data_IF_971380577160
#
_entry.id   IF_971380577160
#
_cell.length_a   1.000
_cell.length_b   1.000
_cell.length_c   1.000
_cell.angle_alpha   90.00
_cell.angle_beta   90.00
_cell.angle_gamma   90.00
#
_symmetry.space_group_name_H-M   'P 1'
#
loop_
_entity.id
_entity.type
_entity.pdbx_description
1 polymer ?
#
# COMPACT_ATOMS: atom_id res chain seq x y z
N UNK A 1 0.76 9.61 14.18
CA UNK A 1 1.65 9.66 13.00
C UNK A 1 2.61 8.84 13.04
N UNK A 2 2.49 7.21 12.33
CA UNK A 2 3.49 6.11 11.98
C UNK A 2 3.86 6.39 10.66
N UNK A 3 4.88 5.86 10.73
CA UNK A 3 5.71 5.68 9.67
C UNK A 3 5.15 4.59 8.40
N UNK A 4 4.41 4.56 7.69
CA UNK A 4 4.02 2.92 7.24
C UNK A 4 4.82 2.98 5.92
N UNK A 5 4.66 1.87 5.22
CA UNK A 5 4.76 1.61 3.51
C UNK A 5 3.70 1.44 2.74
N UNK A 6 3.60 0.69 1.66
CA UNK A 6 2.35 0.75 1.05
C UNK A 6 2.15 -0.54 1.13
N UNK A 7 3.63 -1.55 0.80
CA UNK A 7 3.84 -3.16 0.37
C UNK A 7 4.59 -3.37 -0.84
N UNK A 8 4.59 -3.20 -2.25
CA UNK A 8 5.02 -3.58 -3.23
C UNK A 8 6.31 -3.33 -2.83
N UNK A 9 7.89 -4.14 -3.08
CA UNK A 9 9.09 -3.49 -2.73
C UNK A 9 10.07 -4.07 -3.99
N UNK A 10 11.15 -3.97 -4.47
CA UNK A 10 11.88 -4.57 -5.76
C UNK A 10 12.55 -6.09 -5.44
N UNK A 11 11.74 -6.81 -6.50
CA UNK A 11 12.50 -8.08 -6.34
C UNK A 11 14.00 -8.05 -6.49
N UNK A 12 14.77 -8.94 -5.62
CA UNK A 12 15.93 -9.54 -5.47
C UNK A 12 16.83 -9.18 -6.77
N UNK A 13 17.70 -9.06 -6.92
CA UNK A 13 18.69 -9.01 -8.15
C UNK A 13 19.07 -10.80 -8.97
N UNK A 14 18.12 -10.49 -9.96
CA UNK A 14 17.77 -11.99 -10.72
C UNK A 14 16.73 -12.85 -10.28
N UNK A 15 16.26 -12.55 -9.73
CA UNK A 15 14.64 -13.58 -9.26
C UNK A 15 13.77 -12.43 -10.39
N UNK A 16 13.00 -13.15 -10.88
CA UNK A 16 11.68 -12.69 -11.98
C UNK A 16 10.21 -13.26 -11.17
N UNK A 17 9.44 -12.76 -11.46
CA UNK A 17 8.10 -12.87 -10.99
C UNK A 17 7.38 -14.67 -11.62
N UNK A 18 8.30 -15.09 -12.40
CA UNK A 18 8.45 -16.60 -13.07
C UNK A 18 9.13 -17.63 -11.85
N UNK A 19 9.52 -16.79 -11.40
CA UNK A 19 10.97 -17.50 -10.16
C UNK A 19 9.70 -17.64 -8.77
N UNK A 20 8.91 -16.41 -8.52
CA UNK A 20 8.43 -16.53 -7.62
C UNK A 20 6.93 -17.53 -7.44
N UNK A 21 6.43 -17.45 -8.92
CA UNK A 21 5.21 -18.09 -8.97
C UNK A 21 5.87 -20.10 -8.60
N UNK A 22 6.77 -20.29 -9.57
CA UNK A 22 7.22 -21.77 -9.25
C UNK A 22 8.09 -22.44 -7.59
N UNK A 23 7.78 -20.93 -6.74
CA UNK A 23 8.85 -21.09 -5.84
C UNK A 23 7.80 -20.97 -4.58
N UNK A 24 6.75 -20.31 -4.77
CA UNK A 24 5.81 -20.04 -3.34
C UNK A 24 5.92 -20.66 -2.08
N UNK A 25 5.97 -22.26 -2.06
CA UNK A 25 6.09 -22.93 -0.72
C UNK A 25 7.19 -23.05 -0.60
N UNK A 26 8.33 -22.98 -0.95
CA UNK A 26 9.85 -23.26 -0.98
C UNK A 26 10.51 -22.00 0.61
N UNK A 27 11.25 -22.81 0.99
CA UNK A 27 11.98 -22.12 2.31
C UNK A 27 12.78 -21.30 1.56
N UNK A 28 13.48 -21.11 -0.12
CA UNK A 28 14.07 -20.11 -0.61
C UNK A 28 13.38 -18.76 -0.72
N UNK A 29 12.05 -18.47 -0.88
CA UNK A 29 11.30 -17.99 -1.47
C UNK A 29 10.47 -17.10 0.37
N UNK A 30 10.31 -18.32 1.55
CA UNK A 30 10.15 -17.71 2.79
C UNK A 30 11.08 -16.73 3.01
N UNK A 31 12.88 -17.23 3.36
CA UNK A 31 13.62 -16.46 3.68
C UNK A 31 14.05 -14.99 2.69
N UNK A 32 13.43 -14.72 1.58
CA UNK A 32 13.92 -14.17 0.62
C UNK A 32 12.75 -13.09 1.23
N UNK A 33 11.60 -13.44 1.73
CA UNK A 33 10.05 -12.51 1.71
C UNK A 33 10.68 -12.27 3.46
N UNK A 34 10.94 -12.76 4.21
CA UNK A 34 11.62 -12.31 5.34
C UNK A 34 13.07 -11.52 5.09
N UNK A 35 14.01 -12.01 4.52
CA UNK A 35 15.27 -10.76 4.45
C UNK A 35 14.84 -9.64 3.82
N UNK A 36 13.46 -9.21 2.76
CA UNK A 36 13.08 -7.97 2.43
C UNK A 36 12.32 -7.44 3.39
N UNK A 37 11.47 -7.74 4.18
CA UNK A 37 10.88 -7.17 5.06
C UNK A 37 12.02 -6.55 5.84
N UNK A 38 12.64 -7.13 6.43
CA UNK A 38 13.93 -7.26 7.67
C UNK A 38 14.50 -5.81 7.20
N UNK A 39 14.80 -5.97 5.74
CA UNK A 39 15.40 -4.31 5.06
C UNK A 39 14.40 -3.05 5.25
N UNK A 40 13.15 -3.31 5.02
CA UNK A 40 12.13 -2.02 5.37
C UNK A 40 12.03 -1.80 7.16
N UNK A 41 12.25 -2.64 7.88
CA UNK A 41 12.11 -2.65 9.49
C UNK A 41 13.35 -1.81 9.74
N UNK A 42 14.63 -2.56 9.35
CA UNK A 42 16.21 -1.30 9.60
C UNK A 42 16.27 -0.47 8.83
N UNK A 43 15.21 0.22 7.51
CA UNK A 43 15.36 1.59 7.71
C UNK A 43 14.31 2.52 8.13
N UNK A 44 14.31 1.94 9.20
CA UNK A 44 13.21 2.48 10.21
C UNK A 44 11.54 2.82 10.29
N UNK A 45 10.92 1.82 9.03
CA UNK A 45 9.85 1.61 9.21
C UNK A 45 9.28 1.27 10.46
N UNK A 46 8.10 1.95 10.84
CA UNK A 46 7.32 1.61 12.04
C UNK A 46 6.46 0.43 12.04
N UNK A 47 5.19 0.60 10.93
CA UNK A 47 4.44 -0.26 10.69
C UNK A 47 4.87 -0.83 9.40
N UNK A 48 5.97 -2.14 9.15
CA UNK A 48 6.11 -1.96 7.31
C UNK A 48 5.29 -3.31 7.26
N UNK A 49 5.22 -3.26 5.72
CA UNK A 49 3.89 -4.21 5.08
C UNK A 49 5.19 -5.37 4.22
N UNK A 50 4.95 -6.96 4.36
CA UNK A 50 4.94 -7.76 3.68
C UNK A 50 5.48 -7.22 1.95
N UNK A 51 6.86 -7.59 1.26
CA UNK A 51 7.73 -7.17 -0.19
C UNK A 51 6.48 -7.11 -0.73
N UNK A 52 5.72 -7.72 -0.76
CA UNK A 52 4.47 -7.95 -1.91
C UNK A 52 5.28 -8.66 -3.30
N UNK A 53 6.14 -9.33 -3.48
CA UNK A 53 6.88 -10.08 -4.79
C UNK A 53 5.87 -10.62 -5.87
N UNK A 54 4.47 -11.01 -4.76
CA UNK A 54 3.52 -11.71 -5.88
C UNK A 54 2.50 -10.72 -6.42
N UNK A 55 2.11 -10.41 -7.62
CA UNK A 55 1.25 -9.82 -8.31
C UNK A 55 -0.11 -9.47 -7.36
N UNK A 56 -0.44 -8.35 -7.35
CA UNK A 56 -1.41 -7.77 -6.42
C UNK A 56 -2.86 -7.94 -6.61
N UNK A 57 -3.07 -8.70 -7.79
CA UNK A 57 -4.27 -9.55 -7.98
C UNK A 57 -4.74 -10.90 -8.32
N UNK A 58 -2.91 -11.32 -8.68
CA UNK A 58 -3.27 -13.58 -8.90
C UNK A 58 -2.85 -13.31 -6.85
N UNK A 59 -2.30 -13.07 -6.40
CA UNK A 59 -2.35 -13.64 -5.18
C UNK A 59 -3.04 -13.69 -4.49
N UNK A 60 -4.53 -13.22 -4.65
CA UNK A 60 -5.88 -13.65 -3.91
C UNK A 60 -6.76 -13.88 -4.86
N UNK A 61 -6.76 -13.73 -6.15
CA UNK A 61 -7.70 -14.00 -7.32
C UNK A 61 -7.10 -15.61 -7.21
N UNK A 62 -5.66 -16.49 -7.92
CA UNK A 62 -5.71 -17.94 -8.00
C UNK A 62 -6.22 -18.27 -6.86
N UNK A 63 -6.50 -17.74 -5.35
CA UNK A 63 -6.59 -18.68 -4.55
C UNK A 63 -8.43 -18.98 -4.55
N UNK A 64 -8.95 -17.58 -4.49
CA UNK A 64 -10.27 -17.04 -4.92
C UNK A 64 -11.04 -17.90 -6.25
N UNK A 65 -10.23 -18.26 -7.16
CA UNK A 65 -11.01 -18.82 -8.03
C UNK A 65 -10.61 -20.73 -8.25
N UNK A 66 -10.19 -20.81 -7.07
CA UNK A 66 -9.49 -22.25 -7.20
C UNK A 66 -10.96 -23.34 -7.19
N UNK A 67 -11.36 -24.04 -7.48
CA UNK A 67 -12.43 -24.61 -7.40
C UNK A 67 -12.47 -25.72 -5.83
N UNK A 68 -11.54 -25.67 -5.91
CA UNK A 68 -11.53 -26.95 -4.48
C UNK A 68 -11.27 -26.06 -3.28
N UNK A 69 -10.88 -24.87 -3.36
CA UNK A 69 -10.99 -23.67 -2.05
C UNK A 69 -12.46 -22.70 -1.82
N UNK A 70 -13.31 -23.11 -2.81
CA UNK A 70 -14.39 -22.13 -2.83
C UNK A 70 -15.50 -23.17 -2.20
N UNK A 71 -16.25 -21.75 -1.12
CA UNK A 71 -17.40 -22.39 -0.73
C UNK A 71 -18.59 -22.21 -2.04
N UNK A 72 -18.46 -20.90 -2.62
CA UNK A 72 -19.32 -20.49 -3.72
C UNK A 72 -18.55 -19.82 -5.00
N UNK A 73 -19.58 -19.64 -5.76
CA UNK A 73 -18.04 -19.08 -6.98
C UNK A 73 -17.78 -17.94 -6.62
N UNK A 74 -16.23 -17.23 -6.59
CA UNK A 74 -15.46 -16.22 -5.78
C UNK A 74 -15.75 -16.11 -4.13
N UNK A 75 -16.15 -16.94 -3.72
CA UNK A 75 -16.47 -16.91 -2.17
C UNK A 75 -15.70 -17.98 -1.93
N UNK A 76 -14.15 -17.40 -1.49
CA UNK A 76 -13.08 -18.74 -1.04
C UNK A 76 -13.17 -18.89 0.22
N UNK A 77 -12.93 -20.23 0.41
CA UNK A 77 -13.06 -21.05 1.78
C UNK A 77 -12.37 -20.14 2.76
N UNK A 78 -12.89 -19.86 4.18
CA UNK A 78 -12.19 -18.88 5.31
C UNK A 78 -10.44 -19.86 5.35
N UNK A 79 -10.71 -21.24 5.42
CA UNK A 79 -9.42 -22.08 5.68
C UNK A 79 -8.15 -21.85 4.72
N UNK A 80 -8.99 -21.27 3.36
CA UNK A 80 -7.95 -21.07 2.35
C UNK A 80 -7.06 -19.98 2.26
N UNK A 81 -8.23 -18.78 3.03
CA UNK A 81 -8.18 -17.66 2.42
C UNK A 81 -6.60 -16.67 3.37
N UNK A 82 -5.74 -17.24 2.64
CA UNK A 82 -4.37 -17.09 3.39
C UNK A 82 -3.08 -16.55 2.60
N UNK A 83 -2.42 -15.25 3.27
CA UNK A 83 -1.75 -14.62 2.71
C UNK A 83 -0.08 -15.22 2.99
N UNK A 84 0.17 -15.75 2.38
CA UNK A 84 1.92 -16.43 1.71
C UNK A 84 2.86 -15.82 2.15
N UNK A 85 3.06 -14.08 2.36
CA UNK A 85 4.37 -13.89 2.39
C UNK A 85 3.97 -12.99 3.94
N UNK A 86 2.44 -12.88 4.25
CA UNK A 86 2.28 -13.03 5.57
C UNK A 86 2.72 -14.16 6.76
N UNK A 87 2.60 -15.38 6.18
CA UNK A 87 2.95 -16.11 6.84
C UNK A 87 4.51 -16.70 7.13
N UNK A 88 5.51 -16.21 6.04
CA UNK A 88 6.68 -15.74 5.83
C UNK A 88 7.01 -15.06 7.27
N UNK A 89 6.50 -13.52 7.47
CA UNK A 89 7.22 -12.84 8.04
C UNK A 89 6.59 -13.24 9.59
N UNK A 90 5.22 -13.99 10.07
CA UNK A 90 5.01 -14.22 11.14
C UNK A 90 6.08 -15.42 11.80
N UNK A 91 6.75 -15.72 10.89
CA UNK A 91 7.89 -16.88 11.23
C UNK A 91 9.46 -16.42 12.09
N UNK A 92 9.21 -14.63 11.96
CA UNK A 92 10.46 -14.12 12.44
C UNK A 92 9.74 -13.33 13.49
N UNK A 93 11.02 -12.25 14.46
CA UNK A 93 10.21 -12.12 15.26
C UNK A 93 10.22 -10.29 14.72
N UNK A 94 8.76 -9.78 14.47
CA UNK A 94 8.01 -8.62 14.48
C UNK A 94 7.45 -8.28 15.48
N UNK A 95 7.33 -6.62 15.53
CA UNK A 95 6.61 -5.99 16.73
C UNK A 95 5.62 -5.37 16.09
N UNK A 96 5.51 -5.20 14.46
CA UNK A 96 4.41 -4.39 13.71
C UNK A 96 4.71 -4.89 12.56
N UNK A 97 3.41 -5.06 12.02
CA UNK A 97 2.69 -5.54 10.29
C UNK A 97 1.67 -4.90 10.24
N UNK A 98 1.89 -4.51 8.89
CA UNK A 98 0.69 -3.34 8.16
C UNK A 98 0.54 -4.65 7.11
N UNK A 99 -0.75 -5.25 6.73
CA UNK A 99 -1.40 -6.07 5.92
C UNK A 99 -1.67 -5.11 4.50
N UNK A 100 -1.62 -5.89 3.07
CA UNK A 100 -2.47 -5.14 1.96
C UNK A 100 -3.12 -6.01 1.36
N UNK A 101 -4.03 -5.66 1.32
CA UNK A 101 -4.84 -6.75 0.25
C UNK A 101 -5.53 -5.73 -0.66
N UNK A 102 -5.76 -6.17 -1.81
CA UNK A 102 -5.97 -5.79 -3.04
C UNK A 102 -7.56 -5.70 -2.88
N UNK A 103 -8.27 -4.31 -3.17
CA UNK A 103 -9.34 -4.18 -2.70
C UNK A 103 -10.77 -4.53 -3.68
N UNK A 104 -12.23 -5.51 -2.95
CA UNK A 104 -12.73 -5.52 -3.97
C UNK A 104 -13.66 -5.39 -5.36
N UNK A 105 -13.38 -4.01 -5.22
CA UNK A 105 -13.71 -3.63 -7.04
C UNK A 105 -12.28 -3.30 -7.76
N UNK A 106 -11.37 -3.59 -7.08
CA UNK A 106 -9.98 -3.51 -8.27
C UNK A 106 -9.69 -5.32 -8.66
N UNK A 107 -9.73 -6.23 -7.66
CA UNK A 107 -10.56 -7.56 -8.14
C UNK A 107 -11.69 -7.73 -9.03
N UNK A 108 -12.75 -7.65 -9.02
CA UNK A 108 -13.68 -6.94 -9.61
C UNK A 108 -14.03 -6.42 -10.96
N UNK A 109 -12.83 -5.29 -11.08
CA UNK A 109 -13.06 -4.74 -12.38
C UNK A 109 -11.64 -5.80 -13.49
N UNK A 110 -10.83 -5.80 -12.44
CA UNK A 110 -9.61 -6.59 -13.49
C UNK A 110 -10.46 -8.06 -14.10
N UNK A 111 -11.89 -8.73 -12.93
CA UNK A 111 -12.12 -9.83 -13.81
C UNK A 111 -13.14 -9.63 -14.48
N UNK A 112 -14.08 -8.66 -14.36
CA UNK A 112 -15.56 -9.18 -14.74
C UNK A 112 -15.64 -7.22 -15.73
N UNK A 113 -14.55 -6.27 -15.73
CA UNK A 113 -14.85 -5.04 -16.25
C UNK A 113 -15.78 -4.46 -15.39
N UNK A 114 -16.37 -2.88 -16.07
CA UNK A 114 -17.32 -2.22 -15.85
C UNK A 114 -18.39 -2.86 -14.92
N UNK A 115 -19.19 -3.08 -15.63
CA UNK A 115 -20.64 -3.80 -15.28
C UNK A 115 -20.44 -4.54 -13.98
N UNK A 116 -21.38 -4.05 -12.70
CA UNK A 116 -21.21 -4.47 -11.45
C UNK A 116 -22.44 -5.40 -11.17
N UNK A 117 -22.03 -6.63 -11.00
CA UNK A 117 -23.10 -7.81 -10.26
C UNK A 117 -22.79 -7.48 -8.34
N UNK A 118 -23.79 -7.25 -7.99
CA UNK A 118 -23.70 -7.20 -6.17
C UNK A 118 -23.39 -8.46 -5.71
N UNK A 119 -23.59 -9.54 -6.25
CA UNK A 119 -24.10 -11.02 -5.69
C UNK A 119 -22.43 -11.58 -5.94
N UNK A 120 -22.06 -11.14 -6.99
CA UNK A 120 -20.25 -11.12 -7.06
C UNK A 120 -19.11 -10.60 -6.46
N UNK A 121 -19.55 -9.34 -6.41
CA UNK A 121 -18.95 -8.08 -5.29
C UNK A 121 -18.95 -8.82 -3.93
N UNK A 122 -20.03 -8.60 -3.79
CA UNK A 122 -20.10 -9.43 -2.24
C UNK A 122 -19.28 -10.75 -1.68
N UNK A 123 -19.24 -11.70 -2.96
CA UNK A 123 -18.75 -12.72 -2.75
C UNK A 123 -17.10 -12.40 -2.63
N UNK A 124 -16.94 -11.53 -3.57
CA UNK A 124 -15.56 -11.04 -3.47
C UNK A 124 -14.59 -10.20 -2.08
N UNK A 125 -15.79 -9.34 -1.58
CA UNK A 125 -15.94 -8.29 -0.36
C UNK A 125 -15.77 -9.51 0.83
N UNK A 126 -16.33 -10.36 0.81
CA UNK A 126 -16.55 -11.53 2.06
C UNK A 126 -15.17 -12.03 1.80
N UNK A 127 -14.98 -12.56 0.54
CA UNK A 127 -13.40 -13.58 0.45
C UNK A 127 -12.37 -12.62 1.07
N UNK A 128 -12.40 -11.26 0.51
CA UNK A 128 -10.89 -10.46 0.77
C UNK A 128 -10.92 -10.16 2.31
N UNK A 129 -12.20 -9.61 3.06
CA UNK A 129 -12.62 -10.28 4.19
C UNK A 129 -11.91 -11.24 5.41
N UNK A 130 -12.52 -12.77 4.42
CA UNK A 130 -11.86 -13.45 4.94
C UNK A 130 -10.52 -13.83 5.15
N UNK A 131 -9.62 -13.36 3.98
CA UNK A 131 -7.93 -13.10 3.82
C UNK A 131 -7.85 -12.19 5.09
N UNK A 132 -8.50 -10.96 5.43
CA UNK A 132 -7.97 -10.01 6.90
C UNK A 132 -8.17 -10.53 7.78
N UNK A 133 -9.11 -11.40 7.86
CA UNK A 133 -10.06 -12.01 9.48
C UNK A 133 -8.86 -12.75 9.89
N UNK A 134 -8.39 -14.32 8.69
CA UNK A 134 -7.10 -14.70 8.82
C UNK A 134 -5.99 -13.97 9.23
N UNK A 135 -5.45 -13.01 8.87
CA UNK A 135 -4.24 -12.11 8.99
C UNK A 135 -4.40 -11.64 10.35
N UNK A 136 -5.54 -10.84 10.98
CA UNK A 136 -5.51 -10.27 11.94
C UNK A 136 -5.35 -11.07 13.03
N UNK A 137 -5.60 -12.68 12.91
CA UNK A 137 -5.16 -13.28 14.02
C UNK A 137 -3.85 -13.16 14.74
N UNK A 138 -3.15 -12.20 14.09
CA UNK A 138 -1.55 -12.24 14.70
C UNK A 138 -1.40 -10.66 15.08
N UNK A 139 -1.34 -10.97 16.52
CA UNK A 139 -1.29 -9.41 17.66
C UNK A 139 -0.46 -8.81 16.99
N UNK A 140 0.56 -8.90 16.24
CA UNK A 140 1.56 -8.14 15.62
C UNK A 140 0.93 -7.18 14.29
N UNK A 141 -0.23 -7.37 13.76
CA UNK A 141 -0.58 -6.84 12.48
C UNK A 141 -1.44 -5.83 13.44
N UNK A 142 -0.94 -4.49 12.88
CA UNK A 142 -1.49 -3.24 13.58
C UNK A 142 -2.67 -2.40 12.24
N UNK A 143 -2.46 -2.88 11.01
CA UNK A 143 -3.39 -1.76 10.25
C UNK A 143 -3.12 -3.17 8.96
N UNK A 144 -4.33 -2.70 8.45
CA UNK A 144 -5.03 -3.38 7.47
C UNK A 144 -5.37 -2.28 6.04
N UNK A 145 -4.34 -2.54 4.94
CA UNK A 145 -4.98 -1.39 3.79
C UNK A 145 -5.40 -2.09 2.86
N UNK A 146 -6.40 -1.45 2.30
CA UNK A 146 -7.43 -1.78 1.09
C UNK A 146 -6.70 -1.08 -0.63
N UNK A 147 -6.24 -1.53 -1.25
CA UNK A 147 -5.67 -0.89 -2.24
C UNK A 147 -6.82 -0.61 -3.28
N UNK A 148 -7.46 0.23 -3.81
CA UNK A 148 -8.25 0.78 -4.93
C UNK A 148 -7.70 2.13 -6.04
N UNK A 149 -6.68 1.03 -6.60
CA UNK A 149 -6.58 1.81 -7.73
C UNK A 149 -7.35 2.61 -8.87
N UNK A 150 -7.86 1.50 -9.15
CA UNK A 150 -9.14 1.70 -10.53
C UNK A 150 -10.19 2.83 -9.41
N UNK A 151 -10.21 3.03 -8.47
CA UNK A 151 -11.79 3.33 -8.11
C UNK A 151 -11.62 4.62 -7.99
N UNK A 152 -12.03 5.31 -8.61
CA UNK A 152 -12.28 7.47 -9.00
C UNK A 152 -11.29 7.65 -9.92
N UNK A 153 -10.88 6.85 -10.60
CA UNK A 153 -9.67 6.89 -11.68
C UNK A 153 -10.56 6.21 -12.64
N UNK A 154 -11.17 5.00 -13.14
CA UNK A 154 -12.03 4.51 -14.19
C UNK A 154 -12.89 4.87 -14.32
N UNK A 155 -13.16 5.74 -15.60
CA UNK A 155 -14.12 5.63 -15.63
C UNK A 155 -15.85 4.90 -16.13
N UNK A 156 -15.62 3.70 -15.99
CA UNK A 156 -16.02 2.29 -16.72
C UNK A 156 -16.78 2.16 -15.10
N UNK A 157 -15.87 2.03 -14.13
CA UNK A 157 -16.69 1.82 -12.83
C UNK A 157 -16.95 2.79 -11.55
N UNK A 158 -18.06 2.68 -11.72
CA UNK A 158 -18.98 3.92 -11.03
C UNK A 158 -19.93 3.21 -10.20
N UNK A 159 -19.20 2.82 -9.01
CA UNK A 159 -20.04 2.08 -7.90
C UNK A 159 -20.93 2.87 -7.53
N UNK A 160 -22.62 2.69 -7.27
CA UNK A 160 -23.69 3.33 -6.22
C UNK A 160 -22.73 2.90 -4.76
N UNK A 161 -23.74 3.47 -3.91
CA UNK A 161 -23.42 3.88 -2.45
C UNK A 161 -23.59 2.72 -2.06
N UNK A 162 -24.60 1.89 -2.04
CA UNK A 162 -24.76 0.67 -2.18
C UNK A 162 -24.12 -0.66 -2.07
N UNK A 163 -23.61 -0.46 -2.90
CA UNK A 163 -22.11 -0.97 -3.79
C UNK A 163 -20.76 -0.86 -2.77
N UNK A 164 -20.91 0.20 -2.44
CA UNK A 164 -19.89 0.42 -1.63
C UNK A 164 -19.77 0.07 -0.59
N UNK A 165 -20.94 0.18 0.01
CA UNK A 165 -21.23 -0.42 1.90
C UNK A 165 -20.65 -1.95 1.58
N UNK A 166 -21.91 -2.67 0.76
CA UNK A 166 -21.61 -3.92 0.10
C UNK A 166 -20.42 -4.47 0.00
N UNK A 167 -19.46 -3.72 -0.38
CA UNK A 167 -18.05 -4.39 -0.29
C UNK A 167 -17.16 -3.57 0.56
N UNK A 168 -17.28 -2.60 1.70
CA UNK A 168 -16.63 -2.37 2.52
C UNK A 168 -17.04 -2.66 4.01
N UNK A 169 -18.14 -2.63 4.15
CA UNK A 169 -18.64 -3.11 5.32
C UNK A 169 -18.42 -4.60 5.88
N UNK A 170 -17.91 -5.25 5.34
CA UNK A 170 -17.12 -6.47 5.32
C UNK A 170 -15.97 -6.07 6.69
N UNK A 171 -15.16 -5.37 6.23
CA UNK A 171 -14.04 -5.13 7.05
C UNK A 171 -13.73 -4.55 8.27
N UNK A 172 -14.86 -5.23 9.52
CA UNK A 172 -14.62 -4.86 10.75
C UNK A 172 -14.24 -5.85 11.68
N UNK A 173 -13.00 -4.72 11.70
CA UNK A 173 -11.82 -5.40 12.47
C UNK A 173 -10.90 -4.59 13.93
N UNK A 174 -10.50 -5.42 14.52
CA UNK A 174 -9.95 -4.33 16.04
C UNK A 174 -8.56 -3.55 15.61
N UNK A 175 -8.53 -3.43 14.38
CA UNK A 175 -7.09 -2.89 13.68
C UNK A 175 -7.37 -1.69 12.80
N UNK A 176 -6.34 -0.35 12.42
CA UNK A 176 -6.59 0.73 11.64
C UNK A 176 -7.32 -0.31 10.38
N UNK A 177 -8.06 -0.05 9.42
CA UNK A 177 -8.59 -0.37 8.36
C UNK A 177 -7.84 1.08 7.76
N UNK A 178 -6.82 1.11 6.67
CA UNK A 178 -6.85 1.91 5.75
C UNK A 178 -7.19 1.74 4.40
N UNK A 179 -7.55 2.50 3.28
CA UNK A 179 -7.88 2.48 1.86
C UNK A 179 -6.80 3.50 1.05
N UNK A 180 -6.56 3.08 0.42
CA UNK A 180 -5.34 3.57 -0.45
C UNK A 180 -6.02 3.60 -1.70
N UNK A 181 -6.47 5.04 -2.07
CA UNK A 181 -6.74 5.83 -3.27
C UNK A 181 -5.56 6.55 -4.40
N UNK A 182 -5.68 6.83 -5.40
CA UNK A 182 -4.91 6.94 -6.03
C UNK A 182 -5.70 8.20 -6.95
N UNK A 183 -6.95 8.30 -7.13
CA UNK A 183 -7.67 9.46 -7.01
C UNK A 183 -8.16 9.96 -5.46
N UNK A 184 -7.66 11.26 -5.06
CA UNK A 184 -8.18 11.54 -3.77
C UNK A 184 -9.92 12.06 -3.55
N UNK A 185 -10.19 12.57 -5.14
CA UNK A 185 -11.53 13.22 -5.53
C UNK A 185 -12.31 11.95 -4.90
N UNK A 186 -12.32 10.54 -4.81
CA UNK A 186 -13.29 9.42 -3.91
C UNK A 186 -13.69 9.29 -3.13
N UNK A 187 -12.29 9.97 -2.63
CA UNK A 187 -12.35 9.85 -0.87
C UNK A 187 -13.76 10.00 -0.36
N UNK A 188 -14.66 11.11 -1.04
CA UNK A 188 -16.08 11.33 -0.45
C UNK A 188 -17.12 10.54 -0.21
N UNK A 189 -16.69 9.67 -1.12
CA UNK A 189 -18.05 8.63 -0.93
C UNK A 189 -17.71 6.99 0.06
N UNK A 190 -15.89 7.30 0.79
CA UNK A 190 -16.46 6.24 1.42
C UNK A 190 -16.57 7.35 2.87
N UNK A 191 -17.03 8.32 3.39
CA UNK A 191 -16.87 8.92 4.58
C UNK A 191 -18.14 8.42 5.01
N UNK A 192 -19.02 7.77 4.79
CA UNK A 192 -20.14 7.09 5.50
C UNK A 192 -19.59 5.53 5.83
N UNK A 193 -18.44 5.40 5.31
CA UNK A 193 -18.14 4.00 5.55
C UNK A 193 -17.76 3.86 6.81
N UNK A 194 -18.13 3.16 8.15
CA UNK A 194 -17.35 3.01 9.04
C UNK A 194 -16.64 2.47 9.49
N UNK A 195 -15.91 1.20 8.65
CA UNK A 195 -15.37 0.06 8.67
C UNK A 195 -13.74 0.76 8.19
N UNK A 196 -13.85 1.76 7.79
CA UNK A 196 -12.74 2.64 7.25
C UNK A 196 -12.22 3.61 8.13
N UNK A 197 -10.84 3.59 8.46
CA UNK A 197 -10.82 4.76 9.67
C UNK A 197 -9.59 5.71 8.66
N UNK A 198 -9.01 4.66 8.09
CA UNK A 198 -7.83 6.29 7.45
C UNK A 198 -8.12 6.17 5.81
N UNK A 199 -7.71 7.41 5.26
CA UNK A 199 -7.83 7.83 3.77
C UNK A 199 -5.99 7.73 3.50
N UNK A 200 -6.16 6.65 3.22
CA UNK A 200 -4.85 7.41 2.14
C UNK A 200 -4.98 7.81 0.72
N UNK A 201 -4.04 8.99 0.51
CA UNK A 201 -3.96 9.48 -0.61
C UNK A 201 -2.51 9.79 -0.84
N UNK A 202 -1.56 9.57 -2.01
CA UNK A 202 -0.83 10.83 -3.16
C UNK A 202 -0.65 11.95 -3.23
N UNK A 203 0.70 12.67 -2.28
CA UNK A 203 0.97 13.71 -2.24
C UNK A 203 2.29 14.21 -2.48
N UNK A 204 3.40 13.58 -2.79
CA UNK A 204 4.44 13.69 -2.56
C UNK A 204 4.91 13.93 -3.99
N UNK A 205 4.37 13.61 -4.84
CA UNK A 205 4.46 14.02 -6.19
C UNK A 205 3.99 15.14 -6.92
N UNK A 206 2.25 15.21 -6.72
CA UNK A 206 1.52 16.27 -6.22
C UNK A 206 0.78 16.68 -5.39
N UNK A 207 1.49 17.79 -4.74
CA UNK A 207 1.29 18.57 -3.33
C UNK A 207 -0.17 18.88 -3.17
N UNK A 208 -1.11 19.51 -4.62
CA UNK A 208 -1.96 20.10 -4.93
C UNK A 208 -3.00 18.97 -4.92
N UNK A 209 -2.34 17.41 -4.59
CA UNK A 209 -3.72 16.38 -4.46
C UNK A 209 -4.61 16.66 -2.90
N UNK A 210 -3.41 17.23 -1.91
CA UNK A 210 -4.15 17.70 -0.46
C UNK A 210 -5.52 18.61 -0.56
N UNK A 211 -5.19 19.23 -1.87
CA UNK A 211 -6.17 20.19 -1.75
C UNK A 211 -7.78 19.81 -1.95
N UNK A 212 -7.59 18.46 -2.73
CA UNK A 212 -8.70 17.54 -2.96
C UNK A 212 -9.75 17.01 -1.63
N UNK A 213 -8.68 17.08 -0.41
CA UNK A 213 -9.72 16.69 0.98
C UNK A 213 -10.02 17.86 1.82
N UNK A 214 -11.00 18.10 2.26
CA UNK A 214 -11.43 18.76 3.49
C UNK A 214 -11.01 18.29 4.92
N UNK A 215 -10.19 18.97 5.56
CA UNK A 215 -10.42 18.63 7.23
C UNK A 215 -11.53 18.51 7.47
N UNK A 216 -12.63 19.44 7.50
CA UNK A 216 -13.96 19.05 8.14
C UNK A 216 -14.27 17.62 7.87
N UNK A 217 -14.20 17.49 6.38
CA UNK A 217 -15.40 15.85 6.23
C UNK A 217 -14.82 15.26 7.41
N UNK A 218 -12.86 14.78 7.02
CA UNK A 218 -12.53 14.23 8.05
C UNK A 218 -12.87 14.36 9.33
N UNK A 219 -12.83 15.40 10.24
CA UNK A 219 -13.69 15.69 11.35
C UNK A 219 -14.81 14.95 11.77
N UNK A 220 -15.53 15.58 10.71
CA UNK A 220 -17.03 15.33 11.15
C UNK A 220 -17.79 13.57 10.68
N UNK A 221 -16.86 13.07 9.65
CA UNK A 221 -16.67 11.50 9.77
C UNK A 221 -15.64 10.46 10.33
N UNK A 222 -15.01 11.43 11.50
CA UNK A 222 -14.45 10.89 12.35
C UNK A 222 -13.00 9.93 11.96
N UNK A 223 -12.57 10.70 10.26
CA UNK A 223 -11.71 9.83 9.46
C UNK A 223 -10.22 10.58 10.24
N UNK A 224 -8.99 9.77 10.05
CA UNK A 224 -8.17 10.14 9.70
C UNK A 224 -7.13 9.89 8.16
N UNK A 225 -6.19 10.37 7.85
CA UNK A 225 -5.38 10.22 6.74
C UNK A 225 -4.18 9.64 6.42
N UNK A 226 -3.94 9.07 5.77
CA UNK A 226 -2.60 8.60 5.62
C UNK A 226 -2.20 9.85 4.48
N UNK A 227 -0.65 9.98 4.43
CA UNK A 227 -0.24 11.06 3.73
C UNK A 227 1.25 10.72 2.97
N UNK A 228 0.99 10.45 1.43
CA UNK A 228 2.50 9.98 1.12
C UNK A 228 3.07 11.20 1.09
N UNK A 229 4.68 11.12 0.98
CA UNK A 229 5.38 12.29 1.55
C UNK A 229 6.37 11.96 0.87
N UNK A 230 7.18 10.65 0.87
CA UNK A 230 8.01 10.48 -0.80
C UNK A 230 7.69 9.90 -1.58
N UNK A 231 8.65 10.24 -2.80
CA UNK A 231 7.65 10.02 -4.15
C UNK A 231 8.49 8.60 -4.60
N UNK A 232 7.56 7.54 -4.81
CA UNK A 232 7.41 6.30 -5.60
C UNK A 232 7.33 6.42 -6.82
N UNK A 233 7.34 7.41 -7.81
CA UNK A 233 7.88 7.86 -9.36
C UNK A 233 9.14 7.87 -9.61
N UNK A 234 9.68 6.52 -9.64
CA UNK A 234 11.32 6.71 -10.23
C UNK A 234 11.69 7.23 -11.15
N UNK A 235 10.70 6.97 -12.19
CA UNK A 235 10.62 7.17 -13.19
C UNK A 235 10.99 8.87 -13.65
N UNK A 236 10.20 9.49 -12.86
CA UNK A 236 9.73 10.72 -12.85
C UNK A 236 11.24 11.39 -11.91
N UNK A 237 11.67 11.03 -10.89
CA UNK A 237 12.84 11.55 -10.42
C UNK A 237 14.02 11.28 -10.84
N UNK A 238 14.31 10.14 -11.66
CA UNK A 238 15.27 10.13 -12.78
C UNK A 238 15.26 11.15 -13.77
N UNK A 239 14.63 10.82 -14.42
CA UNK A 239 13.96 12.26 -15.77
C UNK A 239 14.17 13.63 -15.00
N UNK A 240 13.94 14.33 -13.92
CA UNK A 240 14.30 15.28 -13.39
C UNK A 240 15.53 15.45 -13.16
N UNK A 241 16.41 14.53 -12.06
CA UNK A 241 18.08 14.58 -12.40
C UNK A 241 18.65 14.70 -13.66
N UNK A 242 18.41 13.59 -14.56
CA UNK A 242 19.19 13.66 -15.79
C UNK A 242 18.98 14.84 -16.54
N UNK A 243 17.51 15.55 -16.62
CA UNK A 243 17.65 16.93 -17.14
C UNK A 243 18.38 18.49 -16.42
N UNK A 244 18.70 18.35 -14.61
CA UNK A 244 19.40 19.06 -14.31
C UNK A 244 20.91 18.64 -14.54
N UNK A 245 20.94 17.81 -14.83
CA UNK A 245 22.69 17.23 -14.57
C UNK A 245 23.16 17.14 -16.36
N UNK A 246 22.26 17.11 -17.08
CA UNK A 246 22.69 16.34 -18.62
C UNK A 246 23.02 14.67 -18.60
N UNK A 247 23.09 14.03 -17.46
CA UNK A 247 23.23 12.78 -17.48
C UNK A 247 22.17 11.39 -18.25
N UNK A 248 22.55 10.84 -18.36
CA UNK A 248 21.44 9.46 -18.42
C UNK A 248 22.17 8.32 -17.20
N UNK A 249 21.11 8.51 -16.10
CA UNK A 249 21.51 7.42 -14.56
C UNK A 249 21.46 6.46 -14.78
N UNK A 250 20.01 5.83 -15.74
CA UNK A 250 19.73 4.88 -16.26
C UNK A 250 20.72 3.44 -16.27
N UNK A 251 21.80 4.18 -16.96
CA UNK A 251 23.14 3.52 -17.29
C UNK A 251 23.90 3.46 -16.27
N UNK A 252 24.05 3.93 -14.69
CA UNK A 252 24.78 3.70 -14.02
C UNK A 252 23.95 4.11 -12.37
N UNK A 253 24.03 2.49 -11.47
CA UNK A 253 23.46 2.53 -10.60
C UNK A 253 23.50 3.55 -9.00
N UNK A 254 24.95 3.76 -9.81
CA UNK A 254 25.08 5.11 -8.57
C UNK A 254 24.93 6.39 -9.02
N UNK A 255 24.29 6.99 -10.38
CA UNK A 255 23.62 7.85 -10.87
C UNK A 255 22.51 7.78 -10.40
N UNK A 256 21.48 6.64 -10.15
CA UNK A 256 20.44 7.26 -9.46
C UNK A 256 19.97 6.45 -8.04
N UNK A 257 20.97 5.80 -7.53
CA UNK A 257 20.94 6.49 -6.03
C UNK A 257 21.14 7.91 -5.87
N UNK A 258 22.16 8.36 -6.30
CA UNK A 258 22.21 10.15 -6.48
C UNK A 258 21.15 10.45 -6.51
N UNK A 259 20.30 10.59 -7.87
CA UNK A 259 19.35 11.01 -8.00
C UNK A 259 17.93 11.01 -7.08
N UNK A 260 17.80 9.91 -6.34
CA UNK A 260 17.33 9.53 -4.96
C UNK A 260 17.98 10.52 -3.99
N UNK A 261 19.09 10.31 -3.44
CA UNK A 261 19.54 11.18 -2.41
C UNK A 261 19.44 12.82 -2.47
N UNK A 262 19.38 13.04 -4.04
CA UNK A 262 19.29 14.57 -3.99
C UNK A 262 17.83 14.92 -4.23
N UNK A 263 16.89 14.03 -4.83
CA UNK A 263 15.58 15.18 -5.45
C UNK A 263 14.63 14.24 -4.07
N UNK A 264 15.24 13.30 -3.89
CA UNK A 264 14.10 12.80 -2.54
C UNK A 264 15.00 13.78 -1.31
N UNK A 265 15.61 13.95 -1.22
CA UNK A 265 16.89 14.12 -0.22
C UNK A 265 15.87 14.62 1.65
N UNK A 266 16.46 14.44 2.64
CA UNK A 266 15.78 14.46 4.09
C UNK A 266 14.89 15.82 4.38
N UNK A 267 15.20 16.75 3.59
CA UNK A 267 15.28 18.29 3.80
C UNK A 267 13.92 18.32 2.86
N UNK A 268 13.81 17.76 1.83
CA UNK A 268 12.68 18.10 0.71
C UNK A 268 11.43 17.29 1.38
N UNK A 269 11.83 15.77 1.72
CA UNK A 269 10.95 15.10 2.48
C UNK A 269 10.14 15.76 3.60
N UNK A 270 10.99 16.47 4.47
CA UNK A 270 10.17 17.16 5.72
C UNK A 270 10.03 18.29 5.76
N UNK A 271 10.22 18.89 4.43
CA UNK A 271 9.12 20.24 4.03
C UNK A 271 7.33 19.47 3.79
N UNK A 272 7.73 18.48 3.07
CA UNK A 272 6.52 18.00 2.71
C UNK A 272 5.49 17.04 3.85
N UNK A 273 6.63 16.83 4.81
CA UNK A 273 5.49 16.85 6.23
C UNK A 273 5.24 18.08 6.84
N UNK A 274 5.94 18.83 6.64
CA UNK A 274 5.52 20.42 7.52
C UNK A 274 4.23 20.52 6.96
N UNK A 275 4.07 20.62 5.34
CA UNK A 275 2.86 21.32 4.63
C UNK A 275 1.65 20.21 4.97
N UNK A 276 1.92 19.30 4.70
CA UNK A 276 0.99 18.02 5.31
C UNK A 276 -0.07 17.98 6.76
N UNK A 277 0.91 18.38 7.67
CA UNK A 277 0.69 18.49 8.97
C UNK A 277 0.42 20.11 8.96
N UNK A 278 0.55 20.80 8.69
CA UNK A 278 -0.17 21.91 8.61
C UNK A 278 -1.49 21.98 7.91
N UNK A 279 -1.64 21.66 7.13
CA UNK A 279 -3.24 21.34 7.12
C UNK A 279 -4.01 20.29 7.72
N UNK A 280 -3.55 19.26 8.01
CA UNK A 280 -4.38 17.88 8.67
C UNK A 280 -4.12 18.00 9.93
N UNK A 281 -3.16 18.89 10.60
CA UNK A 281 -2.61 18.38 12.04
C UNK A 281 -2.93 16.70 12.65
N UNK A 282 -3.22 16.53 13.72
CA UNK A 282 -3.83 15.47 14.54
C UNK A 282 -4.38 14.48 14.02
N UNK A 283 -4.99 14.76 12.78
CA UNK A 283 -5.54 13.73 11.37
C UNK A 283 -4.95 12.62 10.63
N UNK A 284 -3.54 13.04 10.85
CA UNK A 284 -2.52 12.30 10.13
C UNK A 284 -2.31 10.84 11.01
N UNK A 285 -2.81 9.98 11.03
CA UNK A 285 -1.97 8.67 11.13
C UNK A 285 -1.23 8.14 10.62
N UNK A 286 -1.11 7.78 9.64
CA UNK A 286 0.25 7.62 9.01
C UNK A 286 0.83 8.31 7.87
N UNK A 287 2.54 8.08 7.61
CA UNK A 287 3.00 9.19 6.54
C UNK A 287 4.41 7.80 5.86
N UNK A 288 4.35 7.92 4.60
CA UNK A 288 5.12 7.34 3.88
C UNK A 288 5.41 7.85 2.45
N UNK A 289 5.70 6.66 1.46
CA UNK A 289 6.35 6.65 0.30
C UNK A 289 4.66 6.87 -0.35
N UNK A 290 4.89 7.57 -1.52
CA UNK A 290 2.90 7.89 -2.13
C UNK A 290 2.65 6.19 -2.45
N UNK A 291 3.18 5.63 -3.12
CA UNK A 291 3.11 4.57 -3.50
C UNK A 291 3.69 3.18 -3.34
N UNK A 292 3.99 2.30 -3.63
CA UNK A 292 4.69 1.03 -3.76
C UNK A 292 5.53 1.25 -4.26
N UNK A 293 6.93 0.39 -4.05
CA UNK A 293 8.32 0.83 -4.72
C UNK A 293 8.60 -0.56 -5.17
N UNK A 294 7.85 -1.20 -6.19
CA UNK A 294 8.14 -2.90 -7.11
C UNK A 294 8.97 -1.61 -8.12
N UNK A 295 8.63 -0.46 -8.28
CA UNK A 295 9.30 0.17 -9.41
C UNK A 295 10.65 0.60 -9.24
N UNK A 296 11.08 0.65 -8.68
CA UNK A 296 13.13 0.65 -7.56
C UNK A 296 13.58 -0.44 -8.53
N UNK A 297 14.90 -0.07 -9.16
CA UNK A 297 15.23 -1.00 -9.97
C UNK A 297 16.43 -1.69 -8.97
N UNK A 298 16.18 -1.48 -7.64
CA UNK A 298 16.99 -2.31 -6.61
C UNK A 298 16.28 -2.17 -5.11
N UNK A 299 16.67 -2.86 -4.23
CA UNK A 299 15.87 -3.19 -2.89
C UNK A 299 17.20 -2.06 -2.29
N UNK A 300 18.43 -1.96 -2.57
CA UNK A 300 19.29 -0.97 -1.94
C UNK A 300 18.79 0.57 -2.45
N UNK A 301 18.36 0.94 -3.63
CA UNK A 301 18.01 2.46 -3.99
C UNK A 301 16.52 2.09 -3.09
N UNK A 302 15.60 1.57 -3.05
CA UNK A 302 14.09 1.74 -2.29
C UNK A 302 14.28 1.94 -0.85
N UNK A 303 15.47 0.92 -0.48
CA UNK A 303 16.33 1.45 1.59
C UNK A 303 16.32 2.88 1.33
N UNK A 304 17.32 3.34 0.29
CA UNK A 304 18.16 4.86 0.60
C UNK A 304 16.55 5.51 0.74
N UNK A 305 15.37 5.79 -0.08
CA UNK A 305 14.10 6.25 0.39
C UNK A 305 13.40 6.42 1.41
N UNK A 306 13.24 4.87 1.76
CA UNK A 306 12.87 4.96 3.14
C UNK A 306 13.82 5.30 4.41
N UNK A 307 14.83 5.14 4.52
CA UNK A 307 15.98 6.00 5.46
C UNK A 307 15.81 7.43 5.49
N UNK A 308 15.84 7.98 4.23
CA UNK A 308 15.84 9.38 3.81
C UNK A 308 14.38 9.92 4.92
N UNK A 309 13.33 9.05 4.45
CA UNK A 309 11.98 9.12 4.68
C UNK A 309 12.18 9.22 6.48
N UNK A 310 12.38 8.07 7.23
CA UNK A 310 12.60 8.33 8.39
C UNK A 310 13.39 8.98 9.19
N UNK A 311 14.41 9.82 8.79
CA UNK A 311 15.32 10.35 9.06
C UNK A 311 15.14 12.28 8.45
N UNK A 312 14.03 12.15 7.68
CA UNK A 312 12.93 13.51 7.65
C UNK A 312 11.89 13.40 8.93
N UNK A 313 11.17 12.12 9.21
CA UNK A 313 10.19 11.97 9.96
C UNK A 313 10.78 12.15 11.76
N UNK A 314 12.11 11.85 12.05
CA UNK A 314 12.93 11.71 13.04
C UNK A 314 13.05 13.44 13.30
N UNK A 315 13.57 14.04 12.15
CA UNK A 315 14.22 15.81 12.06
C UNK A 315 13.00 16.54 12.41
N UNK A 316 11.48 15.95 12.29
CA UNK A 316 9.90 17.28 11.92
C UNK A 316 9.73 16.80 13.26
N UNK A 317 9.63 15.48 14.15
CA UNK A 317 9.62 14.84 15.66
C UNK A 317 10.57 15.98 16.82
N UNK A 318 11.57 15.86 16.65
CA UNK A 318 12.60 16.55 17.10
C UNK A 318 12.16 18.32 17.20
N UNK A 319 11.96 18.47 16.25
CA UNK A 319 11.60 20.06 16.11
C UNK A 319 10.47 20.53 16.57
N UNK A 320 9.48 19.31 17.09
CA UNK A 320 8.39 19.86 17.77
C UNK A 320 8.15 20.15 19.17
#
# INVERSE_FOLDING_TARGET
MLFDDIGSFPLPEGITRDWIFKNLDTREYEEMVQRAFLMKVNSGVECPNYPQFQDMIEQFMTIIKNPEYQDEAYLVSKKHAIIKELEAVEKIECNSVRVCVTGPFELYYKELGGVIYDDILSNLATSISRFVENAVRYNNVKCVSIDEPSLGLSPELQPTQEQIKLAFEKFKFDVDIQIHLHSPLFYTNLLEINEIDVIGIETAKDRRAMDLVDLNDLEIHDKKIRIGVARSDIDGIVAEFNAKYNVNAWKDKKLIAKAIEEMEDVKTIKNRIIEAYNKFADRIAYIGPDCGLFSFPSQETATILLKNTRKAIDEFREGR
#
